data_IF_444356544495
#
_entry.id   IF_444356544495
#
_cell.length_a   1.000
_cell.length_b   1.000
_cell.length_c   1.000
_cell.angle_alpha   90.00
_cell.angle_beta   90.00
_cell.angle_gamma   90.00
#
_symmetry.space_group_name_H-M   'P 1'
#
loop_
_entity.id
_entity.type
_entity.pdbx_description
1 polymer ?
#
# COMPACT_ATOMS: atom_id res chain seq x y z
N UNK A 1 13.94 -6.44 -14.17
CA UNK A 1 15.00 -5.31 -13.23
C UNK A 1 15.65 -5.63 -12.24
N UNK A 2 14.96 -6.54 -11.47
CA UNK A 2 14.99 -6.76 -9.97
C UNK A 2 16.65 -7.35 -10.32
N UNK A 3 16.80 -8.70 -10.72
CA UNK A 3 17.72 -9.54 -11.24
C UNK A 3 19.16 -8.47 -11.89
N UNK A 4 19.26 -7.59 -12.24
CA UNK A 4 20.14 -6.42 -12.85
C UNK A 4 20.34 -5.50 -11.49
N UNK A 5 19.61 -5.33 -11.04
CA UNK A 5 20.38 -4.79 -9.38
C UNK A 5 20.77 -6.21 -8.25
N UNK A 6 20.59 -6.89 -8.40
CA UNK A 6 20.87 -8.13 -7.60
C UNK A 6 22.58 -8.68 -8.11
N UNK A 7 22.96 -8.34 -9.37
CA UNK A 7 23.98 -8.35 -10.11
C UNK A 7 25.19 -7.06 -10.51
N UNK A 8 24.86 -5.66 -9.93
CA UNK A 8 24.92 -4.67 -10.28
C UNK A 8 26.44 -4.72 -9.52
N UNK A 9 27.30 -3.94 -9.75
CA UNK A 9 28.63 -3.72 -9.60
C UNK A 9 28.21 -2.78 -7.77
N UNK A 10 28.23 -3.61 -6.95
CA UNK A 10 28.52 -2.85 -5.68
C UNK A 10 28.67 -4.57 -4.37
N UNK A 11 28.67 -5.54 -5.06
CA UNK A 11 28.83 -6.75 -4.60
C UNK A 11 30.70 -7.05 -4.13
N UNK A 12 30.78 -7.22 -3.13
CA UNK A 12 32.15 -7.56 -2.85
C UNK A 12 33.07 -9.10 -3.23
N UNK A 13 31.68 -9.88 -3.96
CA UNK A 13 32.00 -11.69 -5.28
C UNK A 13 31.63 -11.67 -3.41
N UNK A 14 31.29 -11.97 -2.28
CA UNK A 14 31.34 -13.06 -0.92
C UNK A 14 30.07 -12.43 -0.64
N UNK A 15 29.21 -11.50 -0.91
CA UNK A 15 27.96 -11.04 -0.25
C UNK A 15 26.65 -10.96 -0.97
N UNK A 16 26.09 -11.94 -0.93
CA UNK A 16 24.71 -11.62 -2.06
C UNK A 16 24.10 -10.42 -1.32
N UNK A 17 23.57 -9.72 -2.55
CA UNK A 17 22.74 -8.25 -2.19
C UNK A 17 21.08 -8.83 -2.35
N UNK A 18 20.46 -8.64 -1.03
CA UNK A 18 19.05 -8.33 -0.96
C UNK A 18 18.45 -7.05 -1.80
N UNK A 19 17.48 -7.25 -2.83
CA UNK A 19 16.78 -5.96 -3.44
C UNK A 19 15.57 -6.74 -2.90
N UNK A 20 14.58 -5.53 -1.86
CA UNK A 20 13.74 -5.34 -0.86
C UNK A 20 12.67 -4.34 -2.32
N UNK A 21 11.63 -4.82 -1.87
CA UNK A 21 10.40 -3.60 -2.13
C UNK A 21 10.02 -3.12 -0.79
N UNK A 22 9.44 -2.15 -1.48
CA UNK A 22 8.98 -1.04 -0.53
C UNK A 22 7.37 -1.04 -0.22
N UNK A 23 6.74 -1.75 0.60
CA UNK A 23 5.30 -1.95 0.89
C UNK A 23 4.95 -0.78 1.68
N UNK A 24 3.93 -0.09 1.90
CA UNK A 24 2.93 0.85 2.23
C UNK A 24 1.95 -0.27 2.98
N UNK A 25 1.70 -0.29 4.80
CA UNK A 25 0.77 -1.03 4.87
C UNK A 25 -0.19 -0.36 5.35
N UNK A 26 -0.10 0.64 5.70
CA UNK A 26 -0.95 1.29 6.95
C UNK A 26 -1.50 2.49 6.04
N UNK A 27 -0.45 3.26 4.82
CA UNK A 27 -1.24 3.92 3.51
C UNK A 27 -1.80 3.85 2.36
N UNK A 28 -2.36 4.31 1.62
CA UNK A 28 -3.02 4.16 0.25
C UNK A 28 -2.41 5.52 -0.22
N UNK A 29 -1.58 5.32 -1.37
CA UNK A 29 -0.35 5.90 -1.89
C UNK A 29 -1.75 6.50 -3.49
N UNK A 30 -2.19 7.62 -3.54
CA UNK A 30 -2.26 8.42 -4.58
C UNK A 30 -1.80 8.15 -6.06
N UNK A 31 -0.51 7.65 -6.56
CA UNK A 31 0.51 7.65 -7.28
C UNK A 31 0.61 6.08 -7.51
N UNK A 32 0.42 4.92 -7.06
CA UNK A 32 0.27 4.05 -7.10
C UNK A 32 -0.79 2.92 -7.72
N UNK A 33 -0.40 1.79 -8.89
CA UNK A 33 -1.12 1.72 -9.77
C UNK A 33 -2.62 0.96 -9.55
N UNK A 34 -2.83 1.09 -8.09
CA UNK A 34 -3.79 0.54 -7.38
C UNK A 34 -4.83 1.22 -7.45
N UNK A 35 -4.12 2.54 -7.54
CA UNK A 35 -5.34 3.95 -7.06
C UNK A 35 -6.54 4.18 -8.52
N UNK A 36 -7.25 3.52 -8.55
CA UNK A 36 -8.66 3.52 -9.59
C UNK A 36 -9.58 5.00 -9.47
N UNK A 37 -9.71 5.35 -8.22
CA UNK A 37 -10.27 6.61 -8.15
C UNK A 37 -10.07 8.11 -7.90
N UNK A 38 -11.20 8.95 -8.09
CA UNK A 38 -10.20 10.32 -8.02
C UNK A 38 -9.10 10.55 -7.54
N UNK A 39 -8.33 11.63 -7.81
CA UNK A 39 -6.91 11.96 -6.94
C UNK A 39 -7.24 13.43 -6.14
N UNK A 40 -7.94 14.25 -7.14
CA UNK A 40 -8.16 15.48 -6.84
C UNK A 40 -9.22 15.25 -5.50
N UNK A 41 -8.95 15.97 -4.22
CA UNK A 41 -9.19 15.84 -3.13
C UNK A 41 -8.21 17.57 -2.49
N UNK A 42 -9.08 18.34 -1.66
CA UNK A 42 -8.99 19.31 -0.77
C UNK A 42 -8.69 18.88 0.45
N UNK A 43 -7.75 19.42 0.88
CA UNK A 43 -7.87 19.26 2.46
C UNK A 43 -8.74 19.47 3.60
N UNK A 44 -9.49 19.05 4.39
CA UNK A 44 -10.70 19.70 4.74
C UNK A 44 -11.92 19.54 4.13
N UNK A 45 -12.46 19.15 3.19
CA UNK A 45 -13.27 19.03 2.24
C UNK A 45 -13.65 17.10 2.50
N UNK A 46 -14.94 17.21 2.60
CA UNK A 46 -15.14 15.22 2.56
C UNK A 46 -14.32 14.57 1.82
N UNK A 47 -14.10 13.27 2.40
CA UNK A 47 -13.88 12.44 0.39
C UNK A 47 -14.61 12.45 -0.09
N UNK A 48 -14.14 12.82 -1.87
CA UNK A 48 -14.48 12.32 -2.91
C UNK A 48 -15.55 10.61 -2.65
N UNK A 49 -16.95 10.78 -3.03
CA UNK A 49 -17.65 9.42 -2.63
C UNK A 49 -17.35 8.68 -3.55
N UNK A 50 -16.46 8.42 -4.43
CA UNK A 50 -16.08 7.43 -5.22
C UNK A 50 -14.44 6.54 -4.40
N UNK A 51 -13.83 7.27 -3.32
CA UNK A 51 -13.34 6.77 -2.40
C UNK A 51 -13.25 5.23 -1.57
N UNK A 52 -12.27 4.25 -1.83
CA UNK A 52 -12.84 3.29 -0.42
C UNK A 52 -13.39 3.77 1.05
N UNK A 53 -13.57 2.53 1.37
CA UNK A 53 -14.44 3.49 2.64
C UNK A 53 -13.50 2.71 3.81
N UNK A 54 -12.31 2.23 3.09
CA UNK A 54 -11.17 1.87 4.26
C UNK A 54 -10.38 3.11 4.09
N UNK A 55 -10.46 4.12 3.20
CA UNK A 55 -9.20 5.38 3.78
C UNK A 55 -10.21 6.01 4.70
N UNK A 56 -9.82 6.49 5.84
CA UNK A 56 -9.99 6.71 7.11
C UNK A 56 -9.67 8.09 7.81
N UNK A 57 -8.46 8.63 6.87
CA UNK A 57 -8.21 9.93 7.27
C UNK A 57 -7.36 10.65 6.20
N UNK A 58 -6.94 11.97 6.56
CA UNK A 58 -6.05 12.74 5.68
C UNK A 58 -4.19 12.81 5.99
N UNK A 59 -3.68 12.58 5.02
CA UNK A 59 -2.34 12.87 5.37
C UNK A 59 -2.60 13.38 6.64
N UNK A 60 -1.53 12.66 7.58
CA UNK A 60 -1.00 13.30 8.78
C UNK A 60 0.36 14.19 8.83
N UNK A 61 0.95 13.75 8.53
CA UNK A 61 2.55 14.91 8.31
C UNK A 61 2.57 15.77 6.96
N UNK A 62 1.67 15.71 5.75
CA UNK A 62 2.06 16.82 4.94
C UNK A 62 2.16 15.94 3.61
N UNK A 63 2.24 14.65 3.92
CA UNK A 63 2.71 14.14 2.13
C UNK A 63 1.65 13.90 1.47
N UNK A 64 1.45 14.87 0.81
CA UNK A 64 0.28 14.93 -0.52
C UNK A 64 0.38 13.90 -1.24
N UNK A 65 -0.71 13.21 -1.15
CA UNK A 65 -0.80 11.88 -1.99
C UNK A 65 -0.63 10.63 -0.90
N UNK A 66 0.00 10.62 0.03
CA UNK A 66 -0.50 9.15 1.16
C UNK A 66 -1.89 9.54 2.22
N UNK A 67 -2.41 8.33 2.12
CA UNK A 67 -3.92 8.53 3.02
C UNK A 67 -4.13 7.25 3.72
N UNK A 68 -4.30 7.63 5.36
CA UNK A 68 -4.24 6.29 6.21
C UNK A 68 -5.55 5.73 6.55
N UNK A 69 -5.18 4.50 6.15
CA UNK A 69 -5.91 2.98 5.97
C UNK A 69 -6.53 2.54 7.20
N UNK A 70 -7.54 1.74 7.13
CA UNK A 70 -8.20 0.79 7.97
C UNK A 70 -7.54 -0.21 7.67
N UNK A 71 -6.49 -0.38 7.73
CA UNK A 71 -5.13 -2.02 7.38
C UNK A 71 -6.33 -3.25 7.77
N UNK A 72 -7.02 -3.48 8.57
CA UNK A 72 -7.75 -4.27 8.87
C UNK A 72 -8.44 -4.60 7.88
N UNK A 73 -9.45 -3.75 6.44
CA UNK A 73 -10.37 -3.73 5.79
C UNK A 73 -10.21 -5.07 4.69
N UNK A 74 -11.05 -5.86 4.80
CA UNK A 74 -11.07 -6.92 3.07
C UNK A 74 -10.04 -6.41 1.99
N UNK A 75 -10.92 -4.94 1.51
CA UNK A 75 -10.53 -4.70 0.52
C UNK A 75 -9.65 -4.03 0.83
N UNK A 76 -8.69 -3.50 1.69
CA UNK A 76 -7.29 -2.97 1.71
C UNK A 76 -6.36 -4.23 1.93
N UNK A 77 -6.56 -5.29 2.92
CA UNK A 77 -5.64 -6.14 2.55
C UNK A 77 -5.80 -6.99 0.66
N UNK A 78 -6.84 -7.29 0.48
CA UNK A 78 -7.15 -7.86 -1.29
C UNK A 78 -5.96 -7.32 -1.74
N UNK A 79 -5.74 -5.35 -1.96
CA UNK A 79 -4.99 -5.02 -2.55
C UNK A 79 -3.26 -5.02 -2.51
N UNK A 80 -3.25 -5.34 -0.55
CA UNK A 80 -1.87 -5.54 -0.81
C UNK A 80 -1.56 -7.07 -0.84
N UNK A 81 -2.11 -7.67 0.06
CA UNK A 81 -1.67 -9.09 0.46
C UNK A 81 -2.27 -10.03 -0.57
N UNK A 82 -3.81 -10.54 -0.73
CA UNK A 82 -4.43 -11.55 -1.52
C UNK A 82 -4.89 -11.46 -2.79
N UNK A 83 -4.94 -10.28 -3.56
CA UNK A 83 -5.46 -10.58 -4.80
C UNK A 83 -6.75 -11.01 -5.38
N UNK A 84 -7.66 -11.28 -4.30
CA UNK A 84 -8.81 -11.56 -4.45
C UNK A 84 -10.08 -11.05 -4.59
N UNK A 85 -10.98 -10.99 -5.53
CA UNK A 85 -11.99 -10.16 -5.74
C UNK A 85 -11.73 -9.14 -6.29
N UNK A 86 -10.84 -8.26 -6.67
CA UNK A 86 -10.41 -7.38 -7.41
C UNK A 86 -10.39 -8.14 -8.56
N UNK A 87 -12.05 -7.74 -9.62
CA UNK A 87 -12.18 -8.40 -10.19
C UNK A 87 -11.33 -8.43 -11.32
N UNK A 88 -10.78 -9.51 -12.23
CA UNK A 88 -10.01 -9.07 -13.65
C UNK A 88 -10.95 -8.36 -14.43
N UNK A 89 -10.83 -7.23 -14.54
CA UNK A 89 -11.39 -6.02 -15.19
C UNK A 89 -10.14 -5.95 -16.58
N UNK A 90 -10.72 -6.02 -17.79
CA UNK A 90 -9.84 -6.71 -19.00
C UNK A 90 -8.87 -5.60 -19.34
N UNK A 91 -8.26 -4.65 -18.60
CA UNK A 91 -7.56 -3.93 -18.53
C UNK A 91 -6.21 -3.74 -16.93
N UNK A 92 -6.80 -4.62 -16.26
CA UNK A 92 -5.88 -4.54 -15.31
C UNK A 92 -5.14 -6.13 -15.15
N UNK A 93 -3.62 -5.95 -15.06
CA UNK A 93 -2.41 -7.09 -15.00
C UNK A 93 -1.83 -7.05 -14.01
N UNK A 94 -2.20 -7.22 -12.87
CA UNK A 94 -2.00 -7.28 -11.29
C UNK A 94 -2.92 -7.98 -10.39
N UNK A 95 -2.08 -8.42 -9.34
CA UNK A 95 -3.18 -9.19 -8.42
C UNK A 95 -3.22 -8.55 -7.51
N UNK A 96 -2.27 -8.86 -6.21
CA UNK A 96 -1.82 -7.86 -5.20
C UNK A 96 -0.84 -7.36 -5.11
N UNK A 97 -0.34 -6.14 -4.16
CA UNK A 97 1.04 -5.85 -4.09
C UNK A 97 1.79 -6.54 -3.58
N UNK A 98 1.59 -7.61 -3.20
CA UNK A 98 2.97 -8.94 -2.63
C UNK A 98 2.85 -10.06 -4.03
N UNK A 99 1.86 -10.36 -4.33
CA UNK A 99 2.31 -10.62 -5.88
C UNK A 99 2.86 -9.97 -6.96
N UNK A 100 2.97 -9.08 -7.09
CA UNK A 100 4.14 -7.87 -7.89
C UNK A 100 5.25 -8.45 -7.42
N UNK A 101 5.65 -8.49 -6.23
CA UNK A 101 7.12 -8.51 -5.56
C UNK A 101 7.95 -9.58 -6.22
N UNK A 102 6.22 -10.93 -5.63
CA UNK A 102 6.95 -12.45 -5.98
C UNK A 102 7.52 -12.17 -7.02
N UNK A 103 6.23 -11.89 -8.27
CA UNK A 103 6.72 -12.27 -9.99
C UNK A 103 7.87 -11.59 -10.16
N UNK A 104 7.87 -10.01 -9.57
CA UNK A 104 9.35 -9.29 -10.48
C UNK A 104 10.33 -10.16 -9.06
N UNK A 105 10.10 -11.00 -8.72
CA UNK A 105 11.67 -11.79 -7.95
C UNK A 105 12.05 -11.06 -6.68
N UNK A 106 11.58 -10.23 -6.02
CA UNK A 106 12.17 -9.04 -5.06
C UNK A 106 12.72 -10.65 -3.69
N UNK A 107 13.86 -10.22 -2.95
CA UNK A 107 14.12 -10.98 -2.21
C UNK A 107 13.64 -11.41 -0.69
N UNK A 108 12.52 -9.96 -1.03
CA UNK A 108 11.85 -9.59 0.09
C UNK A 108 11.12 -8.32 0.61
N UNK A 109 10.47 -8.12 1.20
CA UNK A 109 9.08 -6.66 1.67
C UNK A 109 9.98 -5.83 2.66
N UNK A 110 10.17 -4.38 2.62
CA UNK A 110 9.97 -3.36 3.61
C UNK A 110 8.70 -3.38 3.83
N UNK A 111 8.04 -2.77 5.05
CA UNK A 111 6.54 -3.01 5.36
C UNK A 111 6.80 -0.99 6.05
N UNK A 112 6.24 -0.56 5.66
CA UNK A 112 6.12 1.24 6.00
C UNK A 112 4.88 1.03 6.64
N UNK A 113 4.73 1.90 7.60
CA UNK A 113 3.40 2.53 8.50
C UNK A 113 2.92 1.03 9.25
N UNK A 114 3.89 0.37 10.13
CA UNK A 114 3.73 -0.70 10.76
C UNK A 114 2.96 -0.24 12.21
N UNK A 115 3.01 1.28 12.40
CA UNK A 115 3.15 1.74 13.69
C UNK A 115 1.31 2.71 13.75
N UNK A 116 0.91 2.36 12.10
CA UNK A 116 -0.04 3.07 12.11
C UNK A 116 -1.58 2.68 13.06
N UNK A 117 -1.71 2.03 13.89
CA UNK A 117 -2.31 1.38 14.97
C UNK A 117 -2.19 2.91 16.41
N UNK A 118 -0.71 3.30 16.67
CA UNK A 118 -0.81 4.27 16.84
C UNK A 118 -1.47 5.86 16.42
N UNK A 119 -2.29 5.59 15.25
CA UNK A 119 -2.73 6.76 14.39
C UNK A 119 -3.78 7.07 14.91
N UNK A 120 -4.23 8.68 15.90
CA UNK A 120 -5.47 8.86 16.17
C UNK A 120 -6.90 8.55 15.58
N UNK A 121 -6.42 8.93 14.27
CA UNK A 121 -7.86 8.47 13.58
C UNK A 121 -7.65 7.16 13.42
N UNK A 122 -6.81 6.36 12.51
CA UNK A 122 -7.20 4.95 12.56
C UNK A 122 -7.61 4.59 13.44
N UNK A 123 -7.07 4.71 14.81
CA UNK A 123 -7.24 4.46 16.34
C UNK A 123 -9.24 4.58 16.46
N UNK A 124 -9.80 5.92 16.22
CA UNK A 124 -10.87 5.79 16.40
C UNK A 124 -11.33 5.18 15.25
N UNK A 125 -11.35 5.17 13.70
CA UNK A 125 -11.63 4.12 12.65
C UNK A 125 -11.99 2.68 13.83
N UNK A 126 -10.99 1.84 14.14
CA UNK A 126 -11.06 0.72 14.68
C UNK A 126 -12.05 0.33 15.66
N UNK A 127 -12.22 1.68 17.05
CA UNK A 127 -13.11 1.71 17.98
C UNK A 127 -14.05 1.95 17.61
N UNK A 128 -14.55 2.57 16.65
CA UNK A 128 -15.48 2.85 15.93
C UNK A 128 -16.72 1.60 14.67
N UNK A 129 -15.85 0.73 14.48
CA UNK A 129 -15.83 -0.61 13.94
C UNK A 129 -15.95 -1.94 14.84
N UNK A 130 -15.49 -1.81 16.39
CA UNK A 130 -15.28 -2.52 17.07
C UNK A 130 -14.46 -3.86 17.34
N UNK A 131 -12.95 -3.34 16.32
CA UNK A 131 -11.94 -4.00 15.80
C UNK A 131 -10.71 -3.66 16.43
N UNK A 132 -10.94 -2.74 17.87
CA UNK A 132 -9.68 -2.36 18.39
C UNK A 132 -9.25 -3.68 19.34
#
# INVERSE_FOLDING_TARGET
>A
MVERLKVSAAGDGAHRKLVLAYLDIGEAEDWRWYWTWSRAWEPGAPFPSDWPGFIVAPDPDGWAGNYPVAYWDPAWKDIILYGEGTGAHPDRDYRSALDEVLEHGFDGVYLDWVEGYEDPDVAEAARAQGVD
#
